data_IF_876076813751
#
_entry.id   IF_876076813751
#
_cell.length_a   1.000
_cell.length_b   1.000
_cell.length_c   1.000
_cell.angle_alpha   90.00
_cell.angle_beta   90.00
_cell.angle_gamma   90.00
#
_symmetry.space_group_name_H-M   'P 1'
#
loop_
_entity.id
_entity.type
_entity.pdbx_description
1 polymer ?
#
# COMPACT_ATOMS: atom_id res chain seq x y z
N UNK A 1 6.26 -6.82 -27.36
CA UNK A 1 4.60 -7.06 -26.44
C UNK A 1 4.82 -5.96 -25.25
N UNK A 2 4.70 -4.50 -25.70
CA UNK A 2 4.84 -3.55 -24.75
C UNK A 2 3.28 -4.22 -23.62
N UNK A 3 3.78 -4.23 -22.12
CA UNK A 3 3.22 -4.23 -20.84
C UNK A 3 2.41 -2.82 -21.05
N UNK A 4 0.91 -2.64 -21.04
CA UNK A 4 0.48 -1.77 -20.76
C UNK A 4 0.49 -1.57 -19.20
N UNK A 5 1.46 -0.35 -18.60
CA UNK A 5 0.90 -0.43 -17.22
C UNK A 5 0.00 0.68 -16.59
N UNK A 6 -1.00 -0.09 -15.82
CA UNK A 6 -2.31 0.98 -15.23
C UNK A 6 -2.33 1.70 -14.25
N UNK A 7 -1.00 1.79 -14.19
CA UNK A 7 -0.87 2.86 -12.73
C UNK A 7 0.14 4.67 -12.83
N UNK A 8 -0.38 5.29 -13.36
CA UNK A 8 -0.24 6.45 -13.14
C UNK A 8 0.31 7.07 -12.26
N UNK A 9 0.37 6.64 -10.93
CA UNK A 9 0.61 6.93 -9.66
C UNK A 9 2.58 6.88 -10.04
N UNK A 10 2.80 6.11 -10.63
CA UNK A 10 4.12 5.57 -10.47
C UNK A 10 5.34 5.61 -12.30
N UNK A 11 4.18 6.66 -13.13
CA UNK A 11 4.80 7.33 -14.20
C UNK A 11 5.31 8.45 -14.07
N UNK A 12 4.97 9.16 -12.72
CA UNK A 12 5.32 10.57 -12.08
C UNK A 12 5.94 10.58 -11.12
N UNK A 13 7.18 11.79 -10.81
CA UNK A 13 7.76 11.66 -10.00
C UNK A 13 7.25 12.12 -8.89
N UNK A 14 6.52 12.78 -8.64
CA UNK A 14 5.12 12.99 -7.68
C UNK A 14 4.46 12.42 -6.83
N UNK A 15 3.59 11.22 -7.82
CA UNK A 15 3.46 10.16 -7.64
C UNK A 15 3.96 9.51 -6.95
N UNK A 16 5.47 8.62 -7.56
CA UNK A 16 6.31 7.85 -7.12
C UNK A 16 6.90 8.74 -5.32
N UNK A 17 6.54 9.92 -5.27
CA UNK A 17 7.26 10.40 -3.94
C UNK A 17 5.80 10.61 -2.95
N UNK A 18 5.17 10.70 -3.53
CA UNK A 18 3.45 10.76 -3.21
C UNK A 18 3.14 9.32 -2.32
N UNK A 19 3.43 8.36 -3.00
CA UNK A 19 3.45 6.67 -2.60
C UNK A 19 4.73 6.01 -1.41
N UNK A 20 5.48 7.07 -2.01
CA UNK A 20 6.59 6.73 -0.46
C UNK A 20 6.26 7.54 0.70
N UNK A 21 5.75 8.59 0.29
CA UNK A 21 5.12 9.46 1.65
C UNK A 21 4.45 8.77 2.72
N UNK A 22 3.17 8.10 1.60
CA UNK A 22 2.17 7.32 2.63
C UNK A 22 2.68 6.05 3.03
N UNK A 23 3.75 5.75 2.46
CA UNK A 23 4.33 3.89 3.29
C UNK A 23 4.89 4.71 4.65
N UNK A 24 5.78 5.76 4.59
CA UNK A 24 6.59 6.24 5.52
C UNK A 24 5.28 7.06 6.70
N UNK A 25 4.95 7.61 6.31
CA UNK A 25 3.39 8.31 7.22
C UNK A 25 3.22 6.89 7.99
N UNK A 26 2.56 6.41 7.12
CA UNK A 26 1.28 4.52 7.65
C UNK A 26 2.76 3.38 8.46
N UNK A 27 4.04 3.89 8.43
CA UNK A 27 4.67 3.03 9.25
C UNK A 27 5.59 4.27 10.87
N UNK A 28 5.09 5.46 10.45
CA UNK A 28 5.60 6.32 11.57
C UNK A 28 4.61 6.88 12.29
N UNK A 29 2.92 6.03 12.07
CA UNK A 29 1.57 6.19 13.03
C UNK A 29 2.39 5.99 14.58
N UNK A 30 2.82 4.81 15.04
CA UNK A 30 3.03 4.26 16.35
C UNK A 30 3.47 5.56 16.90
N UNK A 31 4.19 6.19 16.93
CA UNK A 31 5.28 7.20 17.38
C UNK A 31 4.36 8.35 17.56
N UNK A 32 3.33 8.75 17.09
CA UNK A 32 2.86 10.13 16.84
C UNK A 32 1.08 9.30 17.54
N UNK A 33 0.75 8.60 17.83
CA UNK A 33 -0.62 7.98 17.83
C UNK A 33 -0.84 6.97 18.67
N UNK A 34 -0.95 6.84 20.13
CA UNK A 34 -0.87 5.78 21.15
C UNK A 34 -1.46 5.11 20.93
N UNK A 35 -2.97 5.65 20.81
CA UNK A 35 -3.69 4.41 20.52
C UNK A 35 -4.38 3.77 19.91
N UNK A 36 -4.60 2.38 19.64
CA UNK A 36 -4.45 1.21 18.40
C UNK A 36 -5.77 1.56 18.10
N UNK A 37 -6.58 2.15 18.30
CA UNK A 37 -7.78 2.32 17.79
C UNK A 37 -8.14 3.84 16.64
N UNK A 38 -7.47 4.62 17.22
CA UNK A 38 -7.20 5.80 16.20
C UNK A 38 -6.50 5.48 15.35
N UNK A 39 -5.25 4.97 15.53
CA UNK A 39 -4.15 4.26 14.50
C UNK A 39 -4.78 3.90 13.22
N UNK A 40 -5.79 2.80 14.11
CA UNK A 40 -6.76 1.51 12.99
C UNK A 40 -7.69 2.34 12.20
N UNK A 41 -8.24 3.30 12.57
CA UNK A 41 -9.31 4.61 12.17
C UNK A 41 -8.85 4.99 10.79
N UNK A 42 -7.10 5.61 11.33
CA UNK A 42 -6.52 6.79 10.43
C UNK A 42 -6.12 5.88 9.12
N UNK A 43 -5.77 4.58 9.86
CA UNK A 43 -5.16 3.72 8.33
C UNK A 43 -6.46 3.32 7.53
N UNK A 44 -7.75 2.60 7.96
CA UNK A 44 -9.01 2.71 7.41
C UNK A 44 -9.38 3.63 6.51
N UNK A 45 -9.14 4.95 7.05
CA UNK A 45 -9.70 6.14 6.09
C UNK A 45 -8.84 6.37 5.06
N UNK A 46 -7.01 5.94 5.28
CA UNK A 46 -5.98 6.06 4.33
C UNK A 46 -5.95 4.93 3.72
N UNK A 47 -6.62 4.32 3.94
CA UNK A 47 -6.63 2.78 2.49
C UNK A 47 -8.32 3.06 2.01
N UNK A 48 -8.72 3.44 2.29
CA UNK A 48 -10.67 4.03 1.91
C UNK A 48 -10.40 5.36 0.91
N UNK A 49 -9.96 5.91 1.61
CA UNK A 49 -9.45 7.42 0.70
C UNK A 49 -8.82 6.84 -0.69
N UNK A 50 -7.70 6.84 -0.13
CA UNK A 50 -6.64 6.32 -1.66
C UNK A 50 -7.37 4.99 -2.84
N UNK A 51 -8.20 4.17 -2.01
CA UNK A 51 -8.72 3.18 -3.12
C UNK A 51 -10.05 4.17 -3.70
N UNK A 52 -10.79 4.84 -3.40
CA UNK A 52 -11.65 5.82 -3.68
C UNK A 52 -10.74 6.78 -4.79
N UNK A 53 -10.00 7.20 -4.31
CA UNK A 53 -10.29 8.41 -5.27
C UNK A 53 -9.13 8.22 -6.60
N UNK A 54 -8.58 6.79 -6.23
CA UNK A 54 -8.33 6.08 -7.48
C UNK A 54 -9.42 5.68 -8.25
N UNK A 55 -10.50 4.91 -7.89
CA UNK A 55 -11.74 4.78 -8.02
C UNK A 55 -12.49 6.02 -8.77
N UNK A 56 -11.79 6.93 -8.53
CA UNK A 56 -12.89 8.17 -9.25
C UNK A 56 -12.36 8.98 -10.09
N UNK A 57 -10.70 8.60 -9.87
CA UNK A 57 -9.87 9.19 -11.35
C UNK A 57 -10.18 8.53 -12.25
N UNK A 58 -10.32 7.33 -11.86
CA UNK A 58 -10.37 6.15 -13.23
C UNK A 58 -11.43 6.75 -13.49
N UNK A 59 -12.60 6.54 -12.80
CA UNK A 59 -14.29 7.23 -13.76
C UNK A 59 -14.29 8.13 -14.29
N UNK A 60 -13.01 9.59 -14.21
CA UNK A 60 -12.97 10.29 -14.78
C UNK A 60 -12.34 10.43 -16.06
N UNK A 61 -11.30 9.53 -16.46
CA UNK A 61 -10.39 8.91 -17.00
C UNK A 61 -11.45 8.21 -18.21
N UNK A 62 -11.83 8.58 -19.49
CA UNK A 62 -12.71 8.25 -20.25
C UNK A 62 -11.59 7.77 -21.44
N UNK A 63 -10.51 6.56 -21.31
CA UNK A 63 -9.97 5.98 -21.97
C UNK A 63 -10.57 4.68 -22.30
N UNK A 64 -10.94 4.11 -23.14
CA UNK A 64 -11.52 3.03 -23.57
C UNK A 64 -10.93 2.18 -23.47
N UNK A 65 -9.46 1.82 -23.39
CA UNK A 65 -8.69 0.69 -22.70
C UNK A 65 -8.90 0.62 -21.05
N UNK A 66 -9.30 1.59 -20.46
CA UNK A 66 -9.61 1.44 -19.18
C UNK A 66 -10.79 1.12 -18.58
N UNK A 67 -11.94 0.49 -19.70
CA UNK A 67 -13.33 0.55 -19.80
C UNK A 67 -12.98 -1.13 -18.67
N UNK A 68 -13.95 -1.37 -17.62
CA UNK A 68 -13.89 -2.45 -16.45
C UNK A 68 -14.26 -3.48 -17.54
N UNK A 69 -15.44 -3.50 -18.35
CA UNK A 69 -16.09 -4.08 -19.57
C UNK A 69 -14.73 -4.99 -20.29
N UNK A 70 -14.44 -4.57 -20.46
CA UNK A 70 -12.88 -5.38 -21.15
C UNK A 70 -12.43 -5.90 -20.72
N UNK A 71 -11.87 -5.41 -19.15
CA UNK A 71 -11.72 -6.89 -18.33
C UNK A 71 -12.58 -7.82 -17.81
N UNK A 72 -13.89 -7.59 -17.83
CA UNK A 72 -14.43 -8.38 -17.51
C UNK A 72 -14.62 -9.95 -18.27
N UNK A 73 -14.42 -9.15 -19.79
CA UNK A 73 -14.22 -10.61 -21.23
C UNK A 73 -13.46 -11.19 -20.98
N UNK A 74 -12.05 -10.99 -20.00
CA UNK A 74 -10.86 -11.79 -19.85
C UNK A 74 -11.09 -12.42 -18.37
N UNK A 75 -11.46 -12.33 -17.64
CA UNK A 75 -12.16 -13.24 -16.56
C UNK A 75 -12.95 -14.29 -16.48
N UNK A 76 -12.15 -15.17 -17.03
CA UNK A 76 -12.89 -16.94 -17.16
C UNK A 76 -12.99 -17.68 -16.24
N UNK A 77 -13.17 -16.54 -14.61
CA UNK A 77 -13.37 -17.47 -12.92
C UNK A 77 -14.54 -17.77 -12.91
N UNK A 78 -14.57 -19.27 -12.53
CA UNK A 78 -16.16 -19.82 -11.52
C UNK A 78 -16.42 -19.24 -10.61
N UNK A 79 -17.52 -19.62 -10.14
CA UNK A 79 -17.79 -18.98 -8.74
C UNK A 79 -16.69 -19.32 -7.46
N UNK A 80 -16.59 -20.30 -7.43
CA UNK A 80 -15.29 -20.92 -6.69
C UNK A 80 -14.43 -20.22 -6.97
N UNK A 81 -13.75 -20.06 -7.95
CA UNK A 81 -12.40 -19.58 -7.83
C UNK A 81 -12.56 -17.72 -8.12
N UNK A 82 -13.79 -16.96 -8.01
CA UNK A 82 -13.65 -15.86 -7.55
C UNK A 82 -13.43 -15.75 -5.90
N UNK A 83 -14.35 -16.71 -5.06
CA UNK A 83 -14.30 -16.43 -3.66
C UNK A 83 -13.05 -17.29 -3.12
N UNK A 84 -12.18 -17.96 -3.91
CA UNK A 84 -11.30 -18.23 -3.58
C UNK A 84 -9.90 -17.50 -3.41
N UNK A 85 -10.17 -17.04 -4.38
CA UNK A 85 -9.18 -14.99 -4.61
C UNK A 85 -9.38 -14.11 -3.80
N UNK A 86 -10.98 -13.72 -3.38
CA UNK A 86 -11.00 -13.04 -2.41
C UNK A 86 -10.77 -13.61 -1.21
N UNK A 87 -11.32 -15.02 -0.78
CA UNK A 87 -10.52 -14.99 0.39
C UNK A 87 -9.05 -15.34 0.58
N UNK A 88 -8.33 -16.09 -0.51
CA UNK A 88 -7.11 -15.54 -0.28
C UNK A 88 -6.36 -14.08 -0.45
N UNK A 89 -6.78 -13.20 -0.55
CA UNK A 89 -6.37 -11.68 -0.60
C UNK A 89 -7.02 -11.68 0.99
N UNK A 90 -7.63 -11.58 1.11
CA UNK A 90 -8.28 -11.36 2.69
C UNK A 90 -7.71 -12.08 3.74
N UNK A 91 -7.11 -13.17 3.96
CA UNK A 91 -6.45 -14.22 4.50
C UNK A 91 -4.60 -13.85 4.00
N UNK A 92 -4.15 -12.77 2.85
CA UNK A 92 -3.18 -12.17 2.83
C UNK A 92 -2.92 -10.67 3.78
N UNK A 93 -4.09 -9.84 3.64
CA UNK A 93 -3.74 -9.01 4.41
C UNK A 93 -4.04 -9.02 5.82
N UNK A 94 -4.82 -10.09 5.85
CA UNK A 94 -4.57 -10.48 7.51
C UNK A 94 -3.27 -11.27 7.96
N UNK A 95 -2.73 -12.23 7.28
CA UNK A 95 -1.19 -12.41 7.70
C UNK A 95 0.13 -12.30 7.55
N UNK A 96 -0.26 -11.34 5.72
CA UNK A 96 0.91 -10.58 6.06
C UNK A 96 1.50 -9.84 7.44
N UNK A 97 0.50 -8.73 7.82
CA UNK A 97 0.98 -7.90 8.88
C UNK A 97 0.91 -8.67 10.14
N UNK A 98 0.58 -9.85 10.51
CA UNK A 98 0.84 -10.87 10.97
C UNK A 98 2.28 -11.39 11.48
N UNK A 99 2.45 -11.74 10.31
CA UNK A 99 4.18 -12.62 10.13
C UNK A 99 5.12 -11.37 10.07
N UNK A 100 4.63 -9.97 9.70
CA UNK A 100 5.63 -8.68 9.35
C UNK A 100 5.73 -8.48 11.13
N UNK A 101 5.28 -8.67 12.09
CA UNK A 101 4.72 -8.00 12.97
C UNK A 101 5.61 -8.08 14.51
N UNK A 102 6.24 -9.03 14.24
CA UNK A 102 7.14 -9.94 15.02
C UNK A 102 8.72 -9.34 14.77
N UNK A 103 8.78 -9.21 12.73
CA UNK A 103 9.97 -8.80 12.64
C UNK A 103 10.47 -7.66 12.89
N UNK A 104 9.26 -6.64 12.84
CA UNK A 104 9.15 -5.31 13.04
C UNK A 104 9.53 -5.34 14.88
N UNK A 105 8.73 -5.52 15.57
CA UNK A 105 9.13 -5.76 17.11
C UNK A 105 10.40 -5.68 17.23
N UNK A 106 10.65 -6.79 16.74
CA UNK A 106 12.64 -6.92 16.80
C UNK A 106 13.45 -5.42 16.60
N UNK A 107 12.61 -5.04 15.07
CA UNK A 107 13.46 -3.82 14.25
C UNK A 107 13.25 -3.07 15.57
N UNK A 108 12.22 -2.82 15.77
CA UNK A 108 11.80 -1.49 17.00
C UNK A 108 12.76 -1.50 18.23
N UNK A 109 13.00 -2.82 18.50
CA UNK A 109 13.53 -2.96 20.08
C UNK A 109 14.83 -2.70 20.06
N UNK A 110 15.63 -3.27 18.83
CA UNK A 110 17.64 -2.79 18.28
C UNK A 110 17.42 -1.53 18.45
N UNK A 111 16.12 -0.72 16.88
CA UNK A 111 16.47 0.51 17.48
C UNK A 111 16.65 1.48 18.49
N UNK A 112 15.40 1.30 19.25
CA UNK A 112 15.37 1.53 21.01
C UNK A 112 16.37 1.45 21.81
N UNK A 113 17.09 -0.02 21.43
CA UNK A 113 18.29 -0.24 22.46
C UNK A 113 19.26 0.81 21.96
N UNK A 114 19.55 1.55 20.58
CA UNK A 114 20.33 2.10 19.52
C UNK A 114 20.22 3.58 20.21
N UNK A 115 19.21 4.10 21.41
CA UNK A 115 18.67 5.59 21.58
C UNK A 115 17.99 6.29 20.59
N UNK A 116 17.45 5.77 19.56
CA UNK A 116 16.73 6.07 18.67
C UNK A 116 15.04 6.15 19.33
N UNK A 117 14.58 7.57 19.83
CA UNK A 117 13.65 7.77 20.09
C UNK A 117 12.38 7.52 19.74
N UNK A 118 12.38 7.51 18.28
CA UNK A 118 11.06 7.64 17.13
C UNK A 118 11.28 6.27 15.97
N UNK A 119 11.37 5.10 16.81
CA UNK A 119 11.98 4.00 15.69
C UNK A 119 11.04 3.55 14.68
N UNK A 120 9.74 3.81 14.94
CA UNK A 120 8.74 3.50 13.60
C UNK A 120 8.70 4.42 12.62
N UNK A 121 9.00 5.94 13.16
CA UNK A 121 9.76 6.98 12.58
C UNK A 121 10.78 6.88 11.58
N UNK A 122 11.90 5.92 12.08
CA UNK A 122 12.61 5.70 11.15
C UNK A 122 12.63 4.29 10.22
N UNK A 123 11.92 3.32 11.07
CA UNK A 123 11.39 2.37 9.82
C UNK A 123 10.65 2.63 8.60
N UNK A 124 9.78 3.96 9.07
CA UNK A 124 9.33 4.31 8.29
C UNK A 124 9.81 5.20 7.30
N UNK A 125 10.76 6.17 7.36
CA UNK A 125 12.28 6.62 6.66
C UNK A 125 12.35 5.63 5.73
N UNK A 126 13.06 4.48 6.33
CA UNK A 126 13.61 3.43 5.25
C UNK A 126 12.91 2.97 4.50
N UNK A 127 11.77 2.81 4.73
CA UNK A 127 10.59 2.00 3.82
C UNK A 127 10.05 2.44 2.80
N UNK A 128 9.88 4.10 3.20
CA UNK A 128 9.92 4.93 2.12
C UNK A 128 11.12 5.62 1.12
N UNK A 129 11.78 5.92 1.47
CA UNK A 129 13.09 5.75 0.48
C UNK A 129 13.42 3.99 -0.22
N UNK A 130 13.11 3.05 0.43
CA UNK A 130 12.63 1.66 -0.16
C UNK A 130 11.62 2.10 -1.51
N UNK A 131 11.23 2.55 -1.36
CA UNK A 131 9.63 2.49 -1.97
C UNK A 131 10.09 3.19 -3.03
N UNK A 132 10.68 4.91 -2.73
CA UNK A 132 10.94 5.62 -3.99
C UNK A 132 11.84 4.97 -4.76
N UNK A 133 13.15 4.32 -4.31
CA UNK A 133 14.31 3.87 -4.90
C UNK A 133 13.49 2.49 -6.07
N UNK A 134 12.59 2.03 -5.64
CA UNK A 134 12.30 0.86 -6.48
C UNK A 134 11.63 1.24 -6.97
N UNK A 135 10.52 2.47 -7.12
CA UNK A 135 9.53 2.89 -8.37
C UNK A 135 10.28 3.84 -9.42
N UNK A 136 11.43 4.36 -8.76
CA UNK A 136 12.23 5.51 -9.58
C UNK A 136 12.69 4.42 -10.58
N UNK A 137 13.43 3.50 -9.93
CA UNK A 137 13.81 2.25 -10.99
C UNK A 137 13.32 1.56 -12.20
N UNK A 138 11.95 1.67 -11.88
CA UNK A 138 10.96 1.00 -12.98
C UNK A 138 10.10 2.14 -13.76
N UNK A 139 10.11 3.05 -13.40
CA UNK A 139 10.12 4.41 -14.15
C UNK A 139 10.88 4.51 -15.17
#
# INVERSE_FOLDING_TARGET
MTQTDYYSLDDTRAGRLAQAAFVGGWEALPDYVSSRAARAAIKIVLAVGGAGLVGALNMIDEDPRNDPAALLDEVDLSPAQTWAGLACGAAALICLPALSSRLRARAVDRLRRRGIRRPHTALGAVAAALVFLVSEVRA
#
